data_IF_799180678896
#
_entry.id   IF_799180678896
#
_cell.length_a   1.000
_cell.length_b   1.000
_cell.length_c   1.000
_cell.angle_alpha   90.00
_cell.angle_beta   90.00
_cell.angle_gamma   90.00
#
_symmetry.space_group_name_H-M   'P 1'
#
loop_
_entity.id
_entity.type
_entity.pdbx_description
1 polymer ?
#
# COMPACT_ATOMS: atom_id res chain seq x y z
N UNK A 1 32.58 3.81 -11.62
CA UNK A 1 31.70 3.48 -12.71
C UNK A 1 31.63 2.01 -12.44
N UNK A 2 33.02 1.72 -12.82
CA UNK A 2 32.64 -0.27 -12.87
C UNK A 2 31.92 -0.90 -11.20
N UNK A 3 32.16 -0.82 -10.33
CA UNK A 3 31.35 -1.05 -9.06
C UNK A 3 30.34 -0.70 -9.20
N UNK A 4 29.19 0.33 -9.89
CA UNK A 4 27.91 0.65 -9.76
C UNK A 4 27.15 -0.42 -10.56
N UNK A 5 27.77 -0.63 -11.97
CA UNK A 5 27.85 -1.55 -12.81
C UNK A 5 27.15 -2.96 -12.56
N UNK A 6 28.14 -3.09 -11.51
CA UNK A 6 28.39 -4.89 -10.39
C UNK A 6 26.92 -4.81 -9.61
N UNK A 7 26.67 -3.77 -9.10
CA UNK A 7 25.08 -3.45 -8.12
C UNK A 7 24.25 -3.75 -8.81
N UNK A 8 24.02 -3.12 -10.26
CA UNK A 8 22.56 -3.35 -10.83
C UNK A 8 22.68 -5.00 -11.29
N UNK A 9 23.80 -5.54 -12.01
CA UNK A 9 23.32 -6.72 -12.12
C UNK A 9 23.20 -7.78 -11.41
N UNK A 10 23.64 -7.72 -10.20
CA UNK A 10 22.86 -8.38 -8.78
C UNK A 10 21.27 -8.23 -8.51
N UNK A 11 20.64 -7.45 -9.29
CA UNK A 11 19.22 -7.18 -9.10
C UNK A 11 18.51 -7.53 -10.06
N UNK A 12 19.04 -8.84 -11.15
CA UNK A 12 18.79 -9.68 -11.68
C UNK A 12 17.74 -10.40 -11.09
N UNK A 13 16.26 -10.68 -11.74
CA UNK A 13 15.05 -11.18 -10.78
C UNK A 13 15.25 -12.76 -10.09
N UNK A 14 15.70 -12.52 -9.42
CA UNK A 14 14.74 -13.98 -8.65
C UNK A 14 13.54 -14.39 -8.81
N UNK A 15 13.06 -15.24 -9.85
CA UNK A 15 11.57 -15.94 -10.03
C UNK A 15 11.11 -15.87 -8.67
N UNK A 16 10.71 -14.85 -8.07
CA UNK A 16 9.78 -15.18 -7.14
C UNK A 16 8.17 -15.03 -7.64
N UNK A 17 7.63 -16.29 -7.33
CA UNK A 17 6.52 -16.34 -7.90
C UNK A 17 5.73 -15.95 -6.75
N UNK A 18 4.94 -14.41 -6.87
CA UNK A 18 4.28 -13.39 -6.41
C UNK A 18 2.90 -14.55 -6.25
N UNK A 19 2.58 -14.56 -5.22
CA UNK A 19 1.23 -15.63 -4.84
C UNK A 19 -0.06 -14.36 -5.02
N UNK A 20 -0.49 -14.57 -6.10
CA UNK A 20 -2.06 -13.72 -5.84
C UNK A 20 -3.40 -14.22 -4.86
N UNK A 21 -3.60 -13.09 -4.14
CA UNK A 21 -4.51 -13.74 -2.89
C UNK A 21 -5.72 -13.63 -3.41
N UNK A 22 -6.60 -14.40 -2.77
CA UNK A 22 -7.83 -14.12 -3.14
C UNK A 22 -8.73 -13.14 -2.56
N UNK A 23 -8.00 -13.01 -1.16
CA UNK A 23 -9.31 -11.97 -0.59
C UNK A 23 -8.53 -11.01 -0.28
N UNK A 24 -9.09 -9.87 -0.25
CA UNK A 24 -9.06 -8.55 -0.40
C UNK A 24 -7.54 -8.37 0.55
N UNK A 25 -6.46 -7.21 0.18
CA UNK A 25 -5.40 -6.98 0.60
C UNK A 25 -5.63 -5.13 0.74
N UNK A 26 -6.48 -4.96 1.58
CA UNK A 26 -6.64 -2.85 1.68
C UNK A 26 -4.87 -2.38 2.55
N UNK A 27 -4.70 -1.27 2.14
CA UNK A 27 -3.88 -0.64 3.11
C UNK A 27 -4.40 0.44 4.33
N UNK A 28 -6.02 0.07 4.09
CA UNK A 28 -6.81 0.15 5.18
C UNK A 28 -7.07 -0.72 6.39
N UNK A 29 -7.84 -0.45 7.05
CA UNK A 29 -6.94 0.83 8.23
C UNK A 29 -5.61 1.13 8.51
N UNK A 30 -5.74 2.67 8.68
CA UNK A 30 -4.20 3.22 9.05
C UNK A 30 -3.88 3.72 7.53
N UNK A 31 -2.28 3.89 7.26
CA UNK A 31 -1.68 4.57 6.41
C UNK A 31 -0.37 3.74 5.86
N UNK A 32 -0.27 2.65 6.72
CA UNK A 32 0.89 2.04 5.92
C UNK A 32 0.38 0.85 4.81
N UNK A 33 1.63 0.78 3.21
CA UNK A 33 1.41 -0.13 2.52
C UNK A 33 1.88 -0.94 2.82
N UNK A 34 1.10 -2.19 2.14
CA UNK A 34 1.81 -3.45 2.54
C UNK A 34 2.91 -3.71 1.43
N UNK A 35 3.61 -4.94 1.77
CA UNK A 35 4.74 -5.41 0.83
C UNK A 35 4.16 -6.15 -0.73
N UNK A 36 2.85 -6.41 -0.16
CA UNK A 36 2.13 -7.26 -1.45
C UNK A 36 1.56 -5.96 -2.77
N UNK A 37 1.45 -6.64 -4.18
CA UNK A 37 0.60 -5.83 -4.70
C UNK A 37 -0.70 -6.59 -4.92
N UNK A 38 -2.08 -6.15 -5.44
CA UNK A 38 -2.84 -6.40 -5.82
C UNK A 38 -3.18 -7.82 -6.87
N UNK A 39 -1.88 -7.52 -7.05
CA UNK A 39 -2.27 -9.06 -8.09
C UNK A 39 -3.15 -8.73 -10.18
N UNK A 40 -2.22 -9.20 -10.97
CA UNK A 40 -2.11 -8.85 -12.44
C UNK A 40 -3.84 -8.90 -12.41
N UNK A 41 -4.27 -7.55 -13.51
CA UNK A 41 -5.77 -7.45 -13.69
C UNK A 41 -6.91 -7.36 -12.32
N UNK A 42 -6.53 -7.00 -11.21
CA UNK A 42 -7.49 -6.38 -9.94
C UNK A 42 -7.60 -5.35 -9.81
N UNK A 43 -9.03 -4.91 -10.00
CA UNK A 43 -8.53 -3.16 -9.57
C UNK A 43 -9.60 -3.11 -7.99
N UNK A 44 -8.48 -1.90 -7.52
CA UNK A 44 -9.15 -1.91 -5.94
C UNK A 44 -9.25 -0.64 -5.26
N UNK A 45 -10.39 -0.56 -5.52
CA UNK A 45 -10.90 1.03 -4.61
C UNK A 45 -10.91 0.73 -3.13
N UNK A 46 -10.28 1.91 -2.41
CA UNK A 46 -10.13 2.10 -1.08
C UNK A 46 -10.63 3.61 -1.04
N UNK A 47 -11.49 3.73 0.08
CA UNK A 47 -11.73 4.96 0.58
C UNK A 47 -12.44 5.13 2.20
N UNK A 48 -11.93 6.55 2.90
CA UNK A 48 -12.14 6.45 4.09
C UNK A 48 -12.92 7.74 4.15
N UNK A 49 -14.07 8.45 5.09
CA UNK A 49 -14.22 9.64 5.72
C UNK A 49 -13.17 9.72 7.31
N UNK A 50 -12.56 10.53 7.46
CA UNK A 50 -11.81 11.28 8.36
C UNK A 50 -12.08 12.66 9.02
N UNK A 51 -12.29 12.31 10.33
CA UNK A 51 -12.30 13.82 11.02
C UNK A 51 -10.53 13.94 11.83
N UNK A 52 -10.35 15.28 12.24
CA UNK A 52 -9.26 15.61 12.59
C UNK A 52 -10.06 16.83 13.43
N UNK A 53 -9.65 16.82 15.16
CA UNK A 53 -8.98 17.94 15.29
C UNK A 53 -7.68 18.77 16.46
N UNK A 54 -7.60 19.45 15.84
CA UNK A 54 -5.95 20.35 16.04
C UNK A 54 -6.42 21.53 16.99
N UNK A 55 -5.63 21.66 18.16
CA UNK A 55 -5.72 22.71 18.91
C UNK A 55 -4.18 23.27 19.36
N UNK A 56 -3.82 24.07 19.39
CA UNK A 56 -2.98 24.46 19.48
C UNK A 56 -2.49 25.63 20.29
N UNK A 57 -2.41 25.65 21.54
CA UNK A 57 -2.28 26.02 23.03
C UNK A 57 -1.60 27.02 23.27
N UNK A 58 -0.58 27.60 22.39
CA UNK A 58 0.68 28.59 22.21
C UNK A 58 -0.44 29.97 21.58
N UNK A 59 -1.23 29.50 20.15
CA UNK A 59 -1.87 30.63 19.39
C UNK A 59 -3.00 30.54 19.43
N UNK A 60 -3.31 29.75 20.43
CA UNK A 60 -5.23 29.97 21.17
C UNK A 60 -5.80 29.56 19.83
N UNK A 61 -5.74 28.71 18.80
CA UNK A 61 -6.27 27.92 17.61
C UNK A 61 -6.31 27.16 17.57
N UNK A 62 -7.49 26.44 17.33
CA UNK A 62 -8.51 25.98 17.14
C UNK A 62 -8.85 25.59 15.53
N UNK A 63 -8.13 23.96 15.11
CA UNK A 63 -8.93 23.31 13.78
C UNK A 63 -9.37 22.21 13.70
N UNK A 64 -10.90 21.99 12.65
CA UNK A 64 -11.60 20.91 12.65
C UNK A 64 -11.11 20.44 11.70
N UNK A 65 -10.83 19.52 10.99
CA UNK A 65 -10.71 18.92 9.22
C UNK A 65 -11.93 17.70 9.39
N UNK A 66 -12.14 17.98 7.93
CA UNK A 66 -12.87 16.25 7.68
C UNK A 66 -12.57 16.51 5.81
N UNK A 67 -12.64 15.05 5.92
CA UNK A 67 -12.48 14.98 4.58
C UNK A 67 -12.21 13.19 4.12
N UNK A 68 -12.19 13.31 2.62
CA UNK A 68 -11.97 12.12 1.94
C UNK A 68 -11.02 11.54 1.56
N UNK A 69 -10.63 10.27 2.22
CA UNK A 69 -9.28 9.74 1.74
C UNK A 69 -9.66 8.59 0.43
N UNK A 70 -8.94 9.25 -0.32
CA UNK A 70 -9.23 7.77 -1.67
C UNK A 70 -7.97 7.15 -2.32
N UNK A 71 -8.04 5.74 -2.68
CA UNK A 71 -7.09 5.42 -3.68
C UNK A 71 -7.81 3.97 -4.31
N UNK A 72 -6.90 4.30 -5.69
CA UNK A 72 -7.46 3.46 -6.63
C UNK A 72 -6.07 2.35 -7.09
N UNK A 73 -5.98 1.11 -6.93
CA UNK A 73 -4.99 0.36 -6.94
C UNK A 73 -5.67 -0.41 -8.39
N UNK A 74 -4.29 -0.88 -8.79
CA UNK A 74 -4.33 -1.80 -10.59
C UNK A 74 -3.34 -2.94 -10.44
N UNK A 75 -3.51 -4.11 -10.29
CA UNK A 75 -2.38 -4.67 -10.87
C UNK A 75 -1.97 -5.07 -12.18
N UNK A 76 -1.38 -4.37 -12.53
CA UNK A 76 -0.82 -4.11 -14.15
C UNK A 76 0.78 -5.41 -14.47
N UNK A 77 0.93 -6.09 -15.63
CA UNK A 77 1.64 -6.99 -16.26
C UNK A 77 2.03 -8.39 -15.86
N UNK A 78 2.54 -7.88 -14.36
CA UNK A 78 3.24 -8.91 -13.87
C UNK A 78 2.58 -8.43 -11.96
N UNK A 79 2.57 -10.12 -11.13
CA UNK A 79 1.47 -10.06 -9.56
C UNK A 79 2.48 -9.13 -9.11
N UNK A 80 3.43 -8.74 -9.05
CA UNK A 80 4.64 -8.19 -8.39
C UNK A 80 4.67 -6.45 -8.71
N UNK A 81 3.84 -5.79 -9.62
CA UNK A 81 3.40 -4.95 -10.01
C UNK A 81 2.18 -4.45 -9.99
N UNK A 82 1.82 -3.20 -9.12
CA UNK A 82 0.80 -2.10 -9.33
C UNK A 82 1.34 -0.92 -9.43
N UNK A 83 -0.18 -0.10 -9.93
CA UNK A 83 0.10 1.02 -10.13
C UNK A 83 -0.87 1.42 -9.25
N UNK A 84 -0.65 3.15 -8.30
CA UNK A 84 -1.91 3.37 -7.69
C UNK A 84 -2.18 5.08 -7.88
N UNK A 85 -3.08 5.23 -7.51
CA UNK A 85 -3.53 6.91 -7.28
C UNK A 85 -4.03 7.08 -5.97
N UNK A 86 -3.54 7.77 -5.02
CA UNK A 86 -4.38 7.80 -3.64
C UNK A 86 -4.22 9.57 -3.54
N UNK A 87 -4.79 10.30 -2.83
CA UNK A 87 -5.44 11.32 -2.67
C UNK A 87 -6.33 11.89 -1.09
N UNK A 88 -6.14 12.97 -0.91
CA UNK A 88 -7.08 13.47 -0.16
C UNK A 88 -7.74 14.66 -0.36
N UNK A 89 -8.87 15.07 0.22
CA UNK A 89 -9.94 15.92 -0.22
C UNK A 89 -10.23 16.19 1.25
N UNK A 90 -9.87 17.68 1.45
CA UNK A 90 -10.32 18.16 2.71
C UNK A 90 -11.24 19.65 3.25
N UNK A 91 -12.04 19.39 4.09
CA UNK A 91 -12.75 20.68 4.35
C UNK A 91 -12.12 20.97 5.58
N UNK A 92 -11.38 22.22 6.14
CA UNK A 92 -11.04 22.82 7.30
C UNK A 92 -11.90 23.99 7.51
N UNK A 93 -11.80 23.79 9.26
CA UNK A 93 -12.35 25.29 10.04
C UNK A 93 -11.67 25.86 11.30
N UNK A 94 -11.35 26.49 10.84
CA UNK A 94 -10.06 27.19 12.06
C UNK A 94 -11.09 28.50 13.04
N UNK A 95 -10.64 28.15 13.74
CA UNK A 95 -11.03 29.73 15.23
C UNK A 95 -9.46 29.70 15.38
N UNK A 96 -9.31 31.42 15.47
CA UNK A 96 -8.46 31.80 16.08
C UNK A 96 -8.82 33.40 16.58
N UNK A 97 -8.33 34.06 17.75
CA UNK A 97 -8.50 35.48 18.35
C UNK A 97 -9.16 36.60 17.41
N UNK A 98 -8.82 36.26 16.10
CA UNK A 98 -8.88 37.02 14.80
C UNK A 98 -10.40 36.65 14.36
N UNK A 99 -11.03 35.43 13.91
CA UNK A 99 -12.51 35.42 13.75
C UNK A 99 -12.18 33.79 13.31
N UNK A 100 -13.35 33.28 12.54
CA UNK A 100 -13.18 32.27 12.05
C UNK A 100 -13.03 32.22 10.53
N UNK A 101 -12.33 31.32 9.86
CA UNK A 101 -12.10 30.96 8.32
C UNK A 101 -12.44 29.26 7.91
N UNK A 102 -12.69 29.27 6.79
CA UNK A 102 -13.32 27.41 6.01
C UNK A 102 -12.15 27.69 4.61
N UNK A 103 -11.96 26.35 4.69
CA UNK A 103 -11.61 26.37 3.21
C UNK A 103 -11.56 24.84 2.66
N UNK A 104 -11.42 24.23 1.34
CA UNK A 104 -11.73 23.02 0.78
C UNK A 104 -11.26 22.69 -0.16
N UNK A 105 -10.61 21.82 -0.41
CA UNK A 105 -9.76 21.47 -1.36
C UNK A 105 -8.76 20.14 -1.15
N UNK A 106 -7.97 19.44 -1.96
CA UNK A 106 -7.33 18.98 -2.47
C UNK A 106 -5.58 19.21 -1.53
N UNK A 107 -5.75 17.93 -0.20
CA UNK A 107 -4.10 18.47 0.35
C UNK A 107 -3.47 17.58 -0.10
N UNK A 108 -3.29 15.97 -0.58
CA UNK A 108 -2.32 15.32 -1.77
C UNK A 108 -3.10 15.01 -2.19
N UNK A 109 -1.97 14.93 -3.37
CA UNK A 109 -2.30 13.55 -4.72
C UNK A 109 -1.53 12.60 -4.86
N UNK A 110 -0.96 11.69 -5.24
CA UNK A 110 -0.17 10.85 -5.47
C UNK A 110 -0.49 9.71 -6.39
N UNK A 111 0.17 9.52 -7.96
CA UNK A 111 0.55 8.70 -8.29
C UNK A 111 1.74 7.99 -8.46
N UNK A 112 1.75 6.81 -8.63
CA UNK A 112 3.01 6.01 -8.57
C UNK A 112 2.66 4.44 -9.00
N UNK A 113 4.17 3.96 -8.43
CA UNK A 113 4.04 2.75 -8.56
C UNK A 113 4.78 1.49 -7.52
N UNK A 114 4.16 0.39 -7.63
CA UNK A 114 4.99 -0.07 -6.16
C UNK A 114 5.27 -1.70 -6.56
N UNK A 115 6.65 -1.80 -6.81
CA UNK A 115 7.01 -3.12 -6.60
C UNK A 115 7.55 -3.91 -5.89
N UNK A 116 6.92 -5.06 -5.61
CA UNK A 116 7.61 -6.23 -4.85
C UNK A 116 9.09 -7.10 -5.34
N UNK A 117 9.69 -6.34 -4.46
CA UNK A 117 11.35 -7.11 -4.44
C UNK A 117 11.63 -8.52 -4.23
N UNK A 118 10.72 -8.69 -3.45
CA UNK A 118 11.11 -10.00 -2.51
C UNK A 118 10.15 -10.70 -1.39
N UNK A 119 10.11 -11.78 -1.70
CA UNK A 119 9.27 -12.61 -0.66
C UNK A 119 9.27 -14.08 -0.58
N UNK A 120 10.01 -14.07 0.48
CA UNK A 120 10.43 -15.44 1.09
C UNK A 120 10.16 -16.38 0.50
N UNK A 121 10.65 -17.23 0.68
CA UNK A 121 10.03 -18.50 -0.52
C UNK A 121 8.69 -19.73 0.66
N UNK A 122 9.48 -19.15 1.95
CA UNK A 122 8.78 -20.07 3.45
C UNK A 122 7.35 -19.79 2.98
N UNK A 123 6.73 -18.60 3.30
CA UNK A 123 5.22 -17.95 3.04
C UNK A 123 4.66 -18.67 1.98
N UNK A 124 4.90 -19.46 0.71
CA UNK A 124 4.41 -20.42 -0.11
C UNK A 124 4.15 -21.62 0.45
N UNK A 125 4.81 -22.26 1.60
CA UNK A 125 5.41 -23.54 2.25
C UNK A 125 3.51 -23.69 2.81
N UNK A 126 3.02 -25.31 1.73
CA UNK A 126 1.78 -25.48 2.58
C UNK A 126 1.88 -26.00 4.40
N UNK A 127 1.06 -25.78 4.96
CA UNK A 127 0.94 -25.86 6.44
C UNK A 127 1.01 -27.74 6.88
N UNK A 128 1.75 -27.83 7.35
CA UNK A 128 1.92 -29.33 8.16
C UNK A 128 0.64 -29.58 8.89
N UNK A 129 0.00 -30.90 7.90
CA UNK A 129 -1.24 -31.64 7.93
C UNK A 129 -1.16 -32.47 9.65
N UNK A 130 -0.23 -32.67 9.86
CA UNK A 130 0.03 -33.62 11.15
C UNK A 130 0.33 -32.87 12.55
N UNK A 131 1.03 -31.59 12.42
CA UNK A 131 1.41 -30.46 13.84
C UNK A 131 1.16 -29.37 13.56
N UNK A 132 -0.43 -29.20 14.40
CA UNK A 132 -0.61 -27.72 14.91
C UNK A 132 0.75 -26.76 14.96
N UNK A 133 1.17 -27.44 16.50
CA UNK A 133 2.79 -27.03 16.84
C UNK A 133 3.53 -26.62 15.85
N UNK A 134 3.69 -26.94 14.74
CA UNK A 134 4.71 -26.85 13.52
C UNK A 134 4.19 -25.33 13.02
N UNK A 135 2.90 -25.36 12.61
CA UNK A 135 2.42 -24.06 12.16
C UNK A 135 2.20 -23.31 13.08
N UNK A 136 2.19 -23.50 14.30
CA UNK A 136 1.81 -22.23 15.17
C UNK A 136 2.82 -21.67 15.93
N UNK A 137 4.31 -22.32 15.90
CA UNK A 137 5.42 -21.87 16.89
C UNK A 137 5.87 -20.80 16.04
N UNK A 138 6.43 -19.77 16.75
CA UNK A 138 7.30 -18.53 16.33
C UNK A 138 8.61 -19.22 15.95
N UNK A 139 9.25 -18.83 14.63
CA UNK A 139 10.62 -19.16 14.19
C UNK A 139 11.04 -18.20 13.32
N UNK A 140 12.59 -17.89 13.95
CA UNK A 140 13.04 -16.75 13.57
C UNK A 140 13.25 -16.50 12.14
N UNK A 141 13.09 -17.63 11.32
CA UNK A 141 13.17 -17.43 9.61
C UNK A 141 11.81 -16.59 9.36
N UNK A 142 10.94 -16.34 9.75
CA UNK A 142 9.62 -15.84 9.83
C UNK A 142 9.91 -14.28 10.33
N UNK A 143 10.65 -13.49 10.83
CA UNK A 143 10.98 -11.93 10.73
C UNK A 143 11.82 -11.93 9.47
N UNK A 144 12.30 -12.72 8.65
CA UNK A 144 12.31 -12.34 7.14
C UNK A 144 11.76 -11.85 6.66
N UNK A 145 11.57 -10.63 5.93
CA UNK A 145 10.13 -9.58 5.68
C UNK A 145 10.52 -9.41 4.44
N UNK A 146 8.86 -9.34 3.49
CA UNK A 146 8.74 -9.53 2.53
C UNK A 146 9.01 -7.78 1.71
N UNK A 147 10.19 -7.45 0.77
CA UNK A 147 10.42 -6.38 0.87
C UNK A 147 9.84 -5.54 -0.54
N UNK A 148 9.04 -4.13 -0.68
CA UNK A 148 8.63 -3.94 -1.73
C UNK A 148 9.45 -2.29 -2.09
N UNK A 149 9.66 -1.68 -2.99
CA UNK A 149 9.26 -0.62 -3.24
C UNK A 149 8.46 0.54 -3.98
N UNK A 150 8.23 1.62 -3.51
CA UNK A 150 7.15 2.52 -4.23
C UNK A 150 7.93 3.59 -4.33
N UNK A 151 7.56 4.24 -5.83
CA UNK A 151 8.06 5.32 -6.78
C UNK A 151 6.72 5.89 -6.94
N UNK A 152 6.38 7.18 -6.97
CA UNK A 152 5.64 8.14 -6.89
C UNK A 152 5.95 9.56 -7.44
N UNK A 153 4.59 10.53 -7.97
CA UNK A 153 4.89 11.85 -8.06
C UNK A 153 3.74 12.45 -7.41
N UNK A 154 4.26 13.20 -6.51
CA UNK A 154 3.22 13.93 -5.84
C UNK A 154 2.57 14.91 -7.18
N UNK A 155 0.98 15.66 -7.13
CA UNK A 155 0.87 16.85 -7.36
C UNK A 155 -0.24 17.48 -6.56
N UNK A 156 0.42 18.63 -6.52
CA UNK A 156 -0.78 19.42 -5.28
C UNK A 156 -1.35 20.71 -6.14
N UNK A 157 -2.84 20.38 -6.58
CA UNK A 157 -3.38 21.15 -7.53
C UNK A 157 -3.91 22.72 -6.80
N UNK A 158 -4.00 22.71 -5.40
CA UNK A 158 -4.18 23.83 -4.90
C UNK A 158 -3.13 24.15 -3.75
N UNK A 159 -1.87 24.96 -3.76
CA UNK A 159 -1.16 24.96 -2.61
C UNK A 159 -1.86 25.42 -1.28
N UNK A 160 -2.56 25.42 -0.95
CA UNK A 160 -3.51 26.13 0.66
C UNK A 160 -3.07 25.64 1.52
N UNK A 161 -2.75 23.91 1.47
CA UNK A 161 -2.65 23.51 2.77
C UNK A 161 -0.77 23.28 3.13
N UNK A 162 -0.36 24.14 1.86
CA UNK A 162 1.15 23.99 2.13
C UNK A 162 2.14 25.15 2.38
N UNK A 163 3.40 25.43 2.47
CA UNK A 163 4.25 26.68 2.43
C UNK A 163 4.30 26.62 0.66
N UNK A 164 4.73 28.06 0.72
CA UNK A 164 4.66 28.45 -0.85
C UNK A 164 5.93 28.18 -1.37
N UNK A 165 7.14 27.54 -0.77
CA UNK A 165 8.10 26.87 -1.14
C UNK A 165 7.75 25.43 -1.38
N UNK A 166 7.03 24.92 -0.91
CA UNK A 166 6.11 23.55 -1.87
C UNK A 166 6.39 23.26 -2.90
N UNK A 167 6.81 22.98 -4.06
CA UNK A 167 6.51 22.54 -5.16
C UNK A 167 5.12 22.02 -5.57
N UNK A 168 4.84 22.30 -6.79
CA UNK A 168 3.37 21.71 -7.13
C UNK A 168 3.41 20.26 -7.77
N UNK A 169 4.39 19.90 -8.26
CA UNK A 169 5.25 18.38 -8.54
C UNK A 169 6.19 18.09 -8.04
N UNK A 170 6.27 16.89 -6.96
CA UNK A 170 7.70 16.62 -6.07
C UNK A 170 7.71 14.56 -6.01
N UNK A 171 8.80 14.09 -6.20
CA UNK A 171 8.92 12.79 -5.91
C UNK A 171 8.75 12.29 -4.60
N UNK A 172 7.93 10.90 -4.63
CA UNK A 172 7.71 10.39 -3.45
C UNK A 172 8.39 8.73 -3.55
N UNK A 173 9.11 8.58 -2.59
CA UNK A 173 9.66 7.31 -2.61
C UNK A 173 9.34 6.17 -1.40
N UNK A 174 9.11 4.75 -1.12
CA UNK A 174 9.16 4.55 0.20
C UNK A 174 9.57 3.03 0.19
N UNK A 175 10.11 2.86 0.85
CA UNK A 175 10.67 1.05 1.06
C UNK A 175 9.89 0.47 2.14
N UNK A 176 9.27 -0.24 1.86
CA UNK A 176 8.02 -1.02 2.52
C UNK A 176 8.49 -2.99 2.77
N UNK A 177 8.29 -3.02 3.96
CA UNK A 177 8.66 -4.58 4.89
C UNK A 177 7.26 -4.98 5.26
N UNK A 178 7.50 -6.25 5.10
CA UNK A 178 5.85 -6.68 5.78
C UNK A 178 6.65 -8.65 6.78
N UNK A 179 6.60 -8.69 7.53
CA UNK A 179 6.81 -9.93 7.90
C UNK A 179 5.41 -10.72 9.09
N UNK A 180 5.69 -12.01 8.75
CA UNK A 180 4.83 -12.80 9.70
C UNK A 180 5.23 -13.25 10.74
N UNK A 181 5.52 -13.30 11.86
CA UNK A 181 5.98 -13.68 12.83
C UNK A 181 5.26 -14.68 12.98
N UNK A 182 3.93 -14.64 13.50
CA UNK A 182 3.75 -15.96 13.51
C UNK A 182 2.27 -15.71 13.03
N UNK A 183 1.39 -16.80 13.05
CA UNK A 183 0.25 -16.99 11.82
C UNK A 183 -0.53 -15.93 12.68
N UNK A 184 -1.39 -15.25 11.70
CA UNK A 184 -2.47 -14.01 11.65
C UNK A 184 -2.09 -13.03 12.41
N UNK A 185 -0.36 -12.87 12.51
CA UNK A 185 0.15 -11.39 13.00
C UNK A 185 0.70 -11.19 11.94
N UNK A 186 0.55 -9.94 11.30
CA UNK A 186 1.45 -9.26 10.21
C UNK A 186 2.07 -7.74 10.87
N UNK A 187 3.10 -7.55 10.83
CA UNK A 187 3.93 -6.61 11.03
C UNK A 187 4.35 -6.06 9.35
N UNK A 188 4.05 -4.53 9.65
CA UNK A 188 4.88 -3.92 8.62
C UNK A 188 5.33 -2.60 8.53
N UNK A 189 6.57 -2.38 8.08
CA UNK A 189 7.18 -1.20 8.03
C UNK A 189 6.94 -0.20 6.97
N UNK A 190 6.83 1.00 6.75
CA UNK A 190 7.34 1.94 5.84
C UNK A 190 8.27 3.09 6.33
N UNK A 191 9.35 2.66 5.01
CA UNK A 191 9.63 4.28 5.05
C UNK A 191 9.77 4.71 3.85
N UNK A 192 9.22 6.35 3.90
CA UNK A 192 8.91 7.32 3.25
C UNK A 192 10.11 8.73 3.26
N UNK A 193 10.45 8.90 1.84
CA UNK A 193 11.02 9.81 1.73
C UNK A 193 10.51 10.88 0.65
N UNK A 194 9.61 11.92 1.29
CA UNK A 194 8.40 12.62 0.47
C UNK A 194 9.29 13.99 0.21
N UNK A 195 8.84 14.89 -1.32
CA UNK A 195 9.28 15.76 -1.47
C UNK A 195 10.87 16.20 -1.25
N UNK A 196 11.89 15.37 -1.76
CA UNK A 196 13.01 15.17 -0.91
C UNK A 196 14.09 15.97 -2.09
N UNK A 197 13.88 16.18 -2.84
CA UNK A 197 14.26 17.08 -4.01
C UNK A 197 14.82 18.41 -3.25
N UNK A 198 14.30 18.91 -2.83
CA UNK A 198 14.59 20.32 -2.16
C UNK A 198 14.60 20.11 -0.07
N UNK A 199 15.64 20.56 0.46
CA UNK A 199 15.55 21.00 1.60
C UNK A 199 14.77 21.44 2.23
N UNK A 200 14.29 21.95 2.05
CA UNK A 200 12.86 23.10 2.76
C UNK A 200 12.09 22.24 2.31
N UNK A 201 11.20 21.69 1.56
CA UNK A 201 10.19 20.56 1.28
C UNK A 201 10.74 19.29 1.76
N UNK A 202 11.30 18.98 1.80
CA UNK A 202 11.72 17.63 2.38
C UNK A 202 11.06 16.93 3.84
N UNK A 203 10.52 16.02 3.25
CA UNK A 203 9.76 15.43 4.43
C UNK A 203 9.81 13.47 4.45
N UNK A 204 10.52 12.98 5.46
CA UNK A 204 10.59 11.91 5.98
C UNK A 204 9.69 11.18 7.21
N UNK A 205 9.65 10.13 6.74
CA UNK A 205 8.36 9.09 7.70
C UNK A 205 8.36 7.87 7.62
N UNK A 206 8.24 7.13 9.17
CA UNK A 206 7.86 6.08 9.16
C UNK A 206 6.60 5.91 9.54
N UNK A 207 6.01 4.50 9.50
CA UNK A 207 5.19 3.95 9.75
C UNK A 207 5.50 2.52 10.49
N UNK A 208 5.02 2.53 11.17
CA UNK A 208 5.19 0.83 11.93
C UNK A 208 3.72 0.31 12.55
N UNK A 209 3.19 -0.80 11.63
CA UNK A 209 2.09 -1.38 12.24
C UNK A 209 2.42 -2.69 12.26
N UNK A 210 1.36 -3.25 13.30
CA UNK A 210 1.08 -4.45 13.80
C UNK A 210 -0.19 -4.52 14.03
N UNK A 211 -0.60 -6.06 12.90
CA UNK A 211 -2.05 -6.09 12.82
C UNK A 211 -2.03 -7.56 13.21
N UNK A 212 -3.50 -8.14 14.14
CA UNK A 212 -3.37 -9.58 14.48
C UNK A 212 -5.24 -9.79 14.14
N UNK A 213 -5.07 -10.67 13.12
CA UNK A 213 -6.54 -11.36 12.46
C UNK A 213 -7.05 -12.43 13.28
N UNK A 214 -8.18 -11.95 14.07
CA UNK A 214 -8.88 -12.62 14.75
C UNK A 214 -9.19 -14.26 14.39
N UNK A 215 -9.58 -15.22 15.10
CA UNK A 215 -9.98 -16.66 14.96
C UNK A 215 -10.97 -17.11 13.71
N UNK A 216 -12.43 -16.22 14.06
CA UNK A 216 -12.72 -16.25 12.81
C UNK A 216 -12.74 -15.71 11.52
N UNK A 217 -11.70 -14.98 11.05
CA UNK A 217 -10.98 -14.73 9.68
C UNK A 217 -11.85 -13.43 8.97
N UNK A 218 -12.96 -12.96 10.04
CA UNK A 218 -13.75 -11.82 9.16
C UNK A 218 -13.37 -10.54 10.04
N UNK A 219 -11.98 -10.30 11.67
CA UNK A 219 -12.29 -9.46 11.84
C UNK A 219 -10.48 -9.36 12.36
N UNK A 220 -10.13 -8.58 12.07
CA UNK A 220 -8.92 -8.26 12.43
C UNK A 220 -8.37 -6.81 13.30
N UNK A 221 -7.63 -6.64 13.93
CA UNK A 221 -7.28 -5.39 15.15
C UNK A 221 -5.93 -4.93 14.61
N UNK A 222 -5.74 -3.80 14.49
CA UNK A 222 -4.59 -3.27 14.51
C UNK A 222 -4.07 -1.85 15.36
N UNK A 223 -2.43 -1.62 15.35
CA UNK A 223 -1.81 -0.65 15.85
C UNK A 223 -0.86 -0.41 15.09
N UNK A 224 -1.55 1.16 15.10
CA UNK A 224 -0.02 1.70 14.53
C UNK A 224 1.14 3.17 14.99
N UNK A 225 2.06 3.17 14.62
CA UNK A 225 3.13 4.10 15.18
C UNK A 225 3.60 4.86 13.68
N UNK A 226 3.17 6.12 13.81
CA UNK A 226 3.89 7.26 12.03
C UNK A 226 5.01 8.27 13.13
N UNK A 227 5.76 8.66 12.79
CA UNK A 227 6.34 9.24 12.90
C UNK A 227 7.02 10.31 11.32
N UNK A 228 6.63 11.24 11.46
CA UNK A 228 6.80 12.49 10.90
C UNK A 228 7.95 13.50 10.86
N UNK A 229 9.01 13.82 10.05
CA UNK A 229 10.08 14.26 9.90
C UNK A 229 10.02 15.62 8.98
N UNK A 230 9.94 17.08 9.22
CA UNK A 230 10.57 17.66 8.40
C UNK A 230 11.41 18.86 9.00
N UNK A 231 11.96 19.80 8.20
CA UNK A 231 12.53 21.35 9.13
C UNK A 231 11.66 21.85 9.99
N UNK A 232 10.49 22.24 9.53
CA UNK A 232 9.33 23.20 10.08
C UNK A 232 8.54 22.50 11.30
N UNK A 233 8.36 20.72 11.01
CA UNK A 233 7.22 20.01 11.44
C UNK A 233 7.83 18.50 12.27
N UNK A 234 7.99 18.05 13.14
CA UNK A 234 7.68 17.08 13.89
C UNK A 234 6.57 16.68 14.55
N UNK A 235 6.18 14.93 14.18
CA UNK A 235 4.93 14.28 14.78
C UNK A 235 5.66 13.49 15.44
N UNK A 236 4.54 12.54 16.17
CA UNK A 236 4.24 10.98 16.55
C UNK A 236 2.88 10.90 16.71
N UNK A 237 2.17 10.42 16.15
CA UNK A 237 0.81 9.47 16.03
C UNK A 237 0.85 8.19 15.83
N UNK A 238 -0.29 7.46 17.07
CA UNK A 238 -0.92 6.27 17.32
C UNK A 238 -2.06 6.29 16.73
N UNK A 239 -2.18 5.09 15.97
CA UNK A 239 -3.94 4.89 15.51
C UNK A 239 -4.22 3.71 16.28
N UNK A 240 -5.33 3.03 16.67
CA UNK A 240 -5.65 2.24 16.82
C UNK A 240 -6.80 1.84 15.75
N UNK A 241 -7.35 0.76 15.77
CA UNK A 241 -8.39 0.36 14.82
C UNK A 241 -8.72 -1.12 14.33
N UNK A 242 -9.97 -1.10 13.92
CA UNK A 242 -10.64 -2.68 13.21
C UNK A 242 -11.13 -2.53 12.03
N UNK A 243 -10.52 -3.75 11.41
CA UNK A 243 -11.00 -4.06 10.19
C UNK A 243 -11.97 -5.12 10.34
N UNK A 244 -13.02 -5.05 9.40
CA UNK A 244 -14.33 -6.53 9.63
C UNK A 244 -14.23 -6.44 7.55
N UNK A 245 -13.90 -7.92 7.48
CA UNK A 245 -14.38 -8.42 6.25
C UNK A 245 -15.50 -8.54 5.59
N UNK A 246 -16.42 -8.05 5.09
CA UNK A 246 -18.16 -8.43 4.65
C UNK A 246 -17.92 -9.30 3.79
N UNK A 247 -16.93 -9.46 2.55
CA UNK A 247 -16.58 -10.67 1.82
C UNK A 247 -15.40 -10.61 1.41
N UNK A 248 -14.54 -11.72 0.67
CA UNK A 248 -13.31 -12.08 0.05
C UNK A 248 -13.00 -10.84 -0.69
N UNK A 249 -14.22 -9.91 -1.31
CA UNK A 249 -14.23 -8.57 -2.14
C UNK A 249 -14.07 -6.81 -1.18
N UNK A 250 -14.66 -6.79 -0.22
CA UNK A 250 -15.38 -5.98 0.52
C UNK A 250 -14.45 -5.87 2.63
N UNK A 251 -14.24 -4.81 2.28
CA UNK A 251 -13.42 -4.99 3.69
C UNK A 251 -14.44 -3.51 4.23
N UNK A 252 -14.73 -3.70 5.63
CA UNK A 252 -14.74 -2.51 6.10
C UNK A 252 -13.39 -1.85 7.50
N UNK A 253 -13.62 -0.69 7.38
CA UNK A 253 -12.58 -0.51 8.90
C UNK A 253 -13.44 0.80 9.44
N UNK A 254 -12.29 1.08 10.91
CA UNK A 254 -12.62 2.21 11.21
C UNK A 254 -11.48 2.16 12.46
N UNK A 255 -11.26 3.47 12.51
CA UNK A 255 -9.66 3.71 13.22
C UNK A 255 -9.84 5.26 13.81
N UNK A 256 -8.92 5.17 15.27
CA UNK A 256 -9.16 6.30 15.76
C UNK A 256 -7.13 6.66 16.46
N UNK A 257 -6.71 7.59 16.73
CA UNK A 257 -5.73 7.96 16.21
C UNK A 257 -5.45 9.53 17.08
N UNK A 258 -4.25 9.75 17.72
CA UNK A 258 -4.10 10.71 18.74
C UNK A 258 -2.28 11.12 18.40
N UNK A 259 -2.16 12.18 18.68
CA UNK A 259 -0.90 12.87 18.39
C UNK A 259 -0.12 12.99 19.66
N UNK A 260 1.27 12.77 19.87
CA UNK A 260 2.11 12.55 21.48
C UNK A 260 2.18 14.07 21.66
N UNK A 261 2.17 15.23 20.80
CA UNK A 261 2.37 16.37 21.19
C UNK A 261 1.58 17.28 21.93
N UNK A 262 1.76 17.91 22.45
CA UNK A 262 0.78 18.85 23.75
C UNK A 262 0.58 20.42 22.35
N UNK A 263 1.35 20.44 21.47
CA UNK A 263 1.00 21.60 20.80
C UNK A 263 1.50 21.56 19.44
N UNK A 264 0.80 21.22 18.43
CA UNK A 264 -0.99 21.28 18.59
C UNK A 264 -1.09 19.72 19.15
N UNK A 265 -2.20 19.14 19.76
CA UNK A 265 -2.73 18.07 20.48
C UNK A 265 -3.66 18.18 19.00
N UNK A 266 -3.77 17.07 18.75
CA UNK A 266 -4.35 15.98 17.64
C UNK A 266 -5.16 14.99 18.16
N UNK A 267 -6.15 14.83 17.75
CA UNK A 267 -7.25 13.47 17.51
C UNK A 267 -8.19 13.57 16.45
N UNK A 268 -7.81 12.25 15.88
CA UNK A 268 -8.82 11.80 15.13
C UNK A 268 -9.37 10.27 14.49
N UNK A 269 -10.03 10.31 13.53
CA UNK A 269 -10.96 9.38 13.24
C UNK A 269 -11.27 9.34 12.55
N UNK A 270 -10.97 7.98 11.70
CA UNK A 270 -11.61 7.41 10.36
C UNK A 270 -12.31 6.04 10.01
N UNK A 271 -13.56 6.27 9.33
CA UNK A 271 -14.48 5.35 8.60
C UNK A 271 -13.73 5.15 7.32
N UNK A 272 -13.83 4.02 6.85
CA UNK A 272 -13.77 3.63 5.21
C UNK A 272 -13.93 2.28 5.32
N UNK A 273 -14.05 2.30 3.25
CA UNK A 273 -14.56 0.67 3.03
C UNK A 273 -13.76 0.25 1.91
N UNK A 274 -13.30 -0.75 1.15
CA UNK A 274 -12.27 -1.33 0.58
C UNK A 274 -12.82 -1.99 -0.52
N UNK A 275 -12.85 -2.03 -1.71
CA UNK A 275 -13.68 -2.65 -2.74
C UNK A 275 -12.70 -3.20 -4.13
N UNK A 276 -12.96 -4.56 -4.04
CA UNK A 276 -12.14 -5.39 -5.35
C UNK A 276 -12.97 -5.99 -6.08
N UNK A 277 -12.63 -5.41 -8.11
CA UNK A 277 -12.79 -6.05 -8.59
C UNK A 277 -11.86 -6.82 -9.59
N UNK A 278 -12.20 -8.21 -9.28
CA UNK A 278 -11.16 -9.95 -9.75
C UNK A 278 -11.62 -9.83 -10.70
N UNK A 279 -10.92 -9.65 -12.16
CA UNK A 279 -10.55 -9.88 -12.87
C UNK A 279 -9.42 -11.13 -13.53
N UNK A 280 -8.94 -11.53 -12.36
CA UNK A 280 -7.02 -12.76 -12.34
C UNK A 280 -7.41 -13.95 -13.25
N UNK A 281 -8.87 -14.61 -12.69
CA UNK A 281 -8.83 -15.68 -12.78
C UNK A 281 -9.13 -15.83 -14.55
N UNK A 282 -9.93 -15.40 -14.94
CA UNK A 282 -10.03 -14.46 -16.15
C UNK A 282 -9.03 -14.68 -16.92
N UNK A 283 -8.28 -13.88 -16.85
CA UNK A 283 -6.82 -13.64 -17.04
C UNK A 283 -6.03 -14.39 -17.00
N UNK A 284 -5.84 -15.26 -16.42
CA UNK A 284 -5.25 -16.89 -16.11
C UNK A 284 -5.35 -18.23 -17.32
N UNK A 285 -7.14 -17.98 -17.37
CA UNK A 285 -7.24 -18.81 -18.03
C UNK A 285 -7.45 -18.78 -19.67
N UNK A 286 -7.12 -17.51 -19.82
CA UNK A 286 -6.64 -16.31 -21.59
C UNK A 286 -5.37 -16.81 -21.58
N UNK A 287 -4.78 -16.87 -20.66
CA UNK A 287 -3.41 -17.27 -21.18
C UNK A 287 -2.92 -18.79 -21.32
N UNK A 288 -3.52 -19.33 -20.30
CA UNK A 288 -2.99 -20.77 -20.63
C UNK A 288 -3.94 -21.10 -21.56
N UNK A 289 -5.33 -20.72 -22.11
CA UNK A 289 -5.65 -21.30 -23.43
C UNK A 289 -4.99 -20.83 -24.68
N UNK A 290 -4.39 -19.50 -24.84
CA UNK A 290 -3.27 -19.05 -26.07
C UNK A 290 -1.92 -19.82 -25.70
N UNK A 291 -1.68 -20.26 -24.66
CA UNK A 291 -0.28 -21.00 -24.80
C UNK A 291 -0.22 -22.57 -25.37
N UNK A 292 -1.59 -23.24 -25.17
CA UNK A 292 -2.02 -24.57 -25.56
C UNK A 292 -2.60 -24.68 -27.37
N UNK A 293 -3.37 -23.20 -27.95
CA UNK A 293 -3.51 -23.26 -29.29
C UNK A 293 -2.16 -23.14 -30.00
N UNK A 294 -1.19 -22.46 -29.84
CA UNK A 294 0.15 -22.34 -30.51
C UNK A 294 0.43 -23.66 -31.55
N UNK A 295 0.32 -25.08 -30.31
CA UNK A 295 0.91 -25.93 -30.49
C UNK A 295 0.22 -27.09 -30.88
N UNK A 296 -1.44 -27.15 -31.45
CA UNK A 296 -2.16 -27.58 -32.35
C UNK A 296 -1.95 -27.19 -33.68
N UNK A 297 -1.84 -25.46 -33.73
CA UNK A 297 -1.64 -25.24 -35.36
C UNK A 297 -0.16 -25.24 -35.71
N UNK A 298 1.04 -25.63 -34.81
CA UNK A 298 2.31 -25.84 -35.61
C UNK A 298 2.01 -27.81 -36.41
N UNK A 299 1.14 -28.43 -35.78
CA UNK A 299 1.39 -29.46 -35.48
C UNK A 299 0.55 -29.97 -37.46
N UNK A 300 -0.99 -29.03 -37.73
CA UNK A 300 -1.44 -29.21 -38.65
C UNK A 300 -1.06 -28.95 -39.28
N UNK A 301 -0.12 -27.34 -39.55
CA UNK A 301 0.80 -26.91 -40.28
C UNK A 301 1.69 -28.08 -41.16
N UNK A 302 2.75 -28.74 -40.04
CA UNK A 302 3.94 -29.77 -40.27
C UNK A 302 3.20 -30.61 -41.36
N UNK A 303 2.09 -31.51 -40.33
CA UNK A 303 1.60 -32.27 -40.98
C UNK A 303 0.96 -32.23 -42.78
N UNK A 304 0.56 -30.82 -42.93
CA UNK A 304 0.21 -30.57 -44.31
C UNK A 304 1.63 -30.40 -45.12
N UNK A 305 2.51 -29.70 -44.60
CA UNK A 305 3.97 -29.76 -45.21
C UNK A 305 4.56 -30.70 -45.61
N UNK A 306 4.29 -32.16 -44.80
CA UNK A 306 4.97 -33.15 -44.95
C UNK A 306 4.05 -34.24 -45.73
N UNK A 307 2.70 -34.03 -46.14
CA UNK A 307 1.99 -34.34 -46.69
C UNK A 307 2.23 -33.95 -48.58
N UNK A 308 2.29 -32.55 -48.58
CA UNK A 308 2.90 -31.86 -50.02
C UNK A 308 4.29 -32.51 -50.59
N UNK A 309 5.21 -32.72 -49.59
CA UNK A 309 6.73 -33.03 -49.87
C UNK A 309 7.10 -34.38 -50.10
N UNK A 310 5.83 -35.19 -49.99
CA UNK A 310 5.57 -36.64 -50.22
C UNK A 310 4.79 -36.85 -51.72
N UNK A 311 4.50 -35.84 -52.49
CA UNK A 311 3.70 -36.10 -53.56
C UNK A 311 4.25 -35.99 -54.80
N UNK A 312 5.69 -35.15 -54.49
CA UNK A 312 7.00 -34.85 -55.39
C UNK A 312 8.11 -35.42 -55.63
#
# INVERSE_FOLDING_TARGET
MKKLSLLLIALLPMAASAQYTEIINSNLPGNSQSAYAVGVRVLQFEGGLWYERSNHKKTDTSMNFTGVNYAVRYGFFKEQLEVMLNGTLAYDYTFDNNGSSSHFGFVNNTIGAKYQLFKPAFLDEKPNAHSWKANNSFRWRNLTPSIALYAGMNFLPNKRYYYEEIPQLSPKVAAIFQAEPIPRVVVVANLIADRFLKKESAEYSYILTLTHNLDNGWFSIFAEQQGVYNEQYRDQITRLGVAFLASDKLQLNADVGFGWKDTPQRYMGLIGASYRIDNHNSYIKKVLKEKVEPTKIDHKKKAKRNRRNAID
#
